data_IF_141568419285
#
_entry.id   IF_141568419285
#
_cell.length_a   1.000
_cell.length_b   1.000
_cell.length_c   1.000
_cell.angle_alpha   90.00
_cell.angle_beta   90.00
_cell.angle_gamma   90.00
#
_symmetry.space_group_name_H-M   'P 1'
#
loop_
_entity.id
_entity.type
_entity.pdbx_description
1 polymer ?
#
# COMPACT_ATOMS: atom_id res chain seq x y z
N UNK A 1 -28.77 13.22 -1.04
CA UNK A 1 -29.19 14.08 -0.09
C UNK A 1 -28.44 15.60 0.36
N UNK A 2 -28.73 16.49 -0.08
CA UNK A 2 -28.02 17.97 0.22
C UNK A 2 -28.35 18.02 1.28
N UNK A 3 -26.91 17.71 2.48
CA UNK A 3 -27.30 17.92 3.57
C UNK A 3 -26.46 19.25 3.94
N UNK A 4 -26.98 20.01 5.02
CA UNK A 4 -26.70 21.32 5.20
C UNK A 4 -24.61 21.01 5.44
N UNK A 5 -23.91 22.18 4.45
CA UNK A 5 -22.82 22.22 4.72
C UNK A 5 -22.32 22.46 6.00
N UNK A 6 -21.81 21.41 6.87
CA UNK A 6 -21.25 22.13 8.20
C UNK A 6 -20.10 22.60 7.77
N UNK A 7 -20.08 24.21 8.60
CA UNK A 7 -18.86 24.75 8.24
C UNK A 7 -18.41 25.40 9.69
N UNK A 8 -17.17 25.82 10.07
CA UNK A 8 -16.71 25.64 11.51
C UNK A 8 -16.12 27.19 11.26
N UNK A 9 -16.10 27.53 12.48
CA UNK A 9 -15.73 29.53 12.67
C UNK A 9 -14.16 29.33 12.95
N UNK A 10 -12.80 30.00 12.20
CA UNK A 10 -11.83 30.28 12.80
C UNK A 10 -11.77 31.82 13.04
N UNK A 11 -11.61 32.50 14.21
CA UNK A 11 -11.29 34.05 14.62
C UNK A 11 -9.87 33.99 14.85
N UNK A 12 -9.19 35.16 13.77
CA UNK A 12 -7.50 35.49 13.75
C UNK A 12 -7.63 37.09 14.26
N UNK A 13 -7.78 36.85 15.08
CA UNK A 13 -7.58 38.88 15.53
C UNK A 13 -9.45 39.65 15.24
N UNK A 14 -9.32 40.22 14.43
CA UNK A 14 -10.45 41.13 13.78
C UNK A 14 -10.97 40.09 12.50
N UNK A 15 -10.10 39.50 12.30
CA UNK A 15 -10.65 38.44 11.04
C UNK A 15 -11.81 36.68 11.42
N UNK A 16 -12.97 36.89 10.73
CA UNK A 16 -13.84 35.61 11.60
C UNK A 16 -13.29 34.89 9.60
N UNK A 17 -13.20 33.19 9.86
CA UNK A 17 -13.42 32.75 8.49
C UNK A 17 -14.24 31.56 8.71
N UNK A 18 -14.62 30.95 7.70
CA UNK A 18 -15.73 29.78 7.38
C UNK A 18 -15.08 28.78 6.79
N UNK A 19 -14.80 27.60 7.80
CA UNK A 19 -13.95 26.50 7.02
C UNK A 19 -14.83 25.28 6.83
N UNK A 20 -15.12 24.32 5.63
CA UNK A 20 -16.12 23.22 5.51
C UNK A 20 -15.65 22.17 6.47
N UNK A 21 -16.80 21.67 6.99
CA UNK A 21 -16.14 20.41 7.90
C UNK A 21 -16.92 19.36 6.67
N UNK A 22 -16.32 18.21 6.47
CA UNK A 22 -16.00 16.73 5.92
C UNK A 22 -16.34 15.93 6.55
N UNK A 23 -17.70 15.37 6.48
CA UNK A 23 -18.11 14.05 7.42
C UNK A 23 -17.79 12.75 6.91
N UNK A 24 -16.23 12.26 6.92
CA UNK A 24 -16.29 10.52 6.24
C UNK A 24 -17.59 9.45 6.74
N UNK A 25 -17.48 8.36 5.95
CA UNK A 25 -18.26 7.16 6.45
C UNK A 25 -17.70 6.54 8.01
N UNK A 26 -16.63 6.48 8.58
CA UNK A 26 -15.97 6.49 9.72
C UNK A 26 -14.73 7.12 10.38
N UNK A 27 -14.85 7.20 11.55
CA UNK A 27 -14.03 8.35 11.88
C UNK A 27 -14.78 9.79 12.40
N UNK A 28 -13.46 10.34 12.48
CA UNK A 28 -13.60 12.09 13.20
C UNK A 28 -13.75 12.72 11.69
N UNK A 29 -14.52 13.61 12.26
CA UNK A 29 -15.12 14.80 10.89
C UNK A 29 -13.41 15.47 10.80
N UNK A 30 -13.71 15.85 9.38
CA UNK A 30 -11.79 16.63 9.60
C UNK A 30 -12.55 18.31 8.88
N UNK A 31 -11.90 19.26 9.45
CA UNK A 31 -11.70 20.97 9.02
C UNK A 31 -11.25 21.33 7.78
N UNK A 32 -11.66 21.41 6.53
CA UNK A 32 -10.44 21.81 5.90
C UNK A 32 -10.21 23.10 5.66
N UNK A 33 -8.71 22.98 5.77
CA UNK A 33 -7.91 24.25 5.68
C UNK A 33 -7.10 24.55 4.50
N UNK A 34 -7.53 23.96 3.25
CA UNK A 34 -7.23 24.19 1.99
C UNK A 34 -7.34 25.77 1.96
N UNK A 35 -8.16 26.43 1.88
CA UNK A 35 -8.11 28.13 1.58
C UNK A 35 -7.86 29.17 2.73
N UNK A 36 -7.12 28.31 4.14
CA UNK A 36 -6.80 29.17 5.16
C UNK A 36 -5.81 30.18 4.93
N UNK A 37 -4.62 30.01 4.33
CA UNK A 37 -3.58 30.82 3.53
C UNK A 37 -4.19 32.01 2.76
N UNK A 38 -4.63 31.35 1.91
CA UNK A 38 -5.29 32.55 0.79
C UNK A 38 -6.28 33.62 1.61
N UNK A 39 -7.18 33.19 2.86
CA UNK A 39 -8.22 33.53 3.32
C UNK A 39 -7.94 34.95 4.52
N UNK A 40 -6.55 33.77 5.08
CA UNK A 40 -6.10 34.78 6.37
C UNK A 40 -4.55 34.94 6.37
N UNK A 41 -3.74 34.48 5.53
CA UNK A 41 -2.43 34.61 5.90
C UNK A 41 -1.72 33.70 6.65
N UNK A 42 -2.23 32.47 7.02
CA UNK A 42 -1.92 31.76 8.65
C UNK A 42 -1.36 30.66 8.02
N UNK A 43 -0.37 29.81 8.44
CA UNK A 43 -0.38 27.81 8.39
C UNK A 43 -0.96 27.38 9.69
N UNK A 44 -1.32 26.06 9.40
CA UNK A 44 -1.38 25.35 10.75
C UNK A 44 -0.32 24.95 11.06
N UNK A 45 0.55 24.56 12.19
CA UNK A 45 1.46 24.04 12.68
C UNK A 45 1.35 22.96 13.62
N UNK A 46 2.09 21.90 12.71
CA UNK A 46 1.55 20.34 13.53
C UNK A 46 2.53 19.81 13.22
N UNK A 47 3.65 19.83 13.81
CA UNK A 47 4.50 18.64 13.20
C UNK A 47 4.24 17.43 14.00
N UNK A 48 4.26 16.63 12.92
CA UNK A 48 4.41 14.66 13.10
C UNK A 48 2.66 14.59 12.82
N UNK A 49 2.44 15.76 12.36
CA UNK A 49 0.81 15.32 11.79
C UNK A 49 0.16 15.08 12.56
N UNK A 50 -0.16 15.05 13.77
CA UNK A 50 -0.85 14.27 14.53
C UNK A 50 -2.29 15.25 14.66
N UNK A 51 -2.87 15.81 13.79
CA UNK A 51 -4.18 16.60 13.88
C UNK A 51 -4.52 16.74 12.78
N UNK A 52 -3.51 16.47 11.70
CA UNK A 52 -3.85 16.63 10.18
C UNK A 52 -3.76 15.52 9.47
N UNK A 53 -5.24 15.65 8.56
CA UNK A 53 -5.58 14.69 7.78
C UNK A 53 -5.02 14.65 6.97
N UNK A 54 -4.27 14.34 5.51
CA UNK A 54 -3.65 14.45 4.55
C UNK A 54 -4.22 13.80 3.15
N UNK A 55 -4.97 12.83 3.54
CA UNK A 55 -5.25 12.43 2.13
C UNK A 55 -6.92 11.57 2.54
N UNK A 56 -7.77 11.52 1.58
CA UNK A 56 -8.85 10.71 1.62
C UNK A 56 -8.50 9.32 1.31
N UNK A 57 -9.23 8.16 1.83
CA UNK A 57 -9.07 6.86 1.45
C UNK A 57 -10.15 5.59 1.62
N UNK A 58 -10.56 4.88 0.95
CA UNK A 58 -11.42 3.64 1.40
C UNK A 58 -10.55 2.74 1.62
N UNK A 59 -9.41 2.44 1.68
CA UNK A 59 -8.76 1.18 2.07
C UNK A 59 -8.58 0.50 3.17
N UNK A 60 -8.52 0.71 4.03
CA UNK A 60 -7.90 0.71 6.13
C UNK A 60 -8.77 1.69 7.04
N UNK A 61 -9.46 1.30 7.89
CA UNK A 61 -10.08 2.34 8.82
C UNK A 61 -9.61 1.12 9.74
N UNK A 62 -9.04 2.02 10.92
CA UNK A 62 -8.52 2.26 12.59
C UNK A 62 -9.38 3.05 13.29
N UNK A 63 -9.47 2.26 14.91
CA UNK A 63 -10.26 3.20 15.61
C UNK A 63 -9.15 1.83 16.69
N UNK A 64 -8.24 3.52 17.35
CA UNK A 64 -6.94 2.63 18.23
C UNK A 64 -7.89 2.70 19.67
N UNK A 65 -8.74 3.61 19.84
CA UNK A 65 -9.43 3.36 21.12
C UNK A 65 -10.32 2.36 21.59
N UNK A 66 -10.72 1.61 20.49
CA UNK A 66 -12.21 -0.17 20.26
C UNK A 66 -10.98 -0.89 20.20
N UNK A 67 -9.53 -0.45 19.54
CA UNK A 67 -8.60 -1.93 18.99
C UNK A 67 -9.57 -2.47 17.94
N UNK A 68 -10.19 -1.56 17.22
CA UNK A 68 -10.95 -1.91 15.38
C UNK A 68 -9.86 -1.71 14.43
N UNK A 69 -9.86 -2.91 13.84
CA UNK A 69 -9.30 -2.94 12.62
C UNK A 69 -9.70 -3.50 11.33
N UNK A 70 -10.45 -2.52 9.97
CA UNK A 70 -11.23 -2.99 8.94
C UNK A 70 -10.47 -2.74 7.67
N UNK A 71 -10.22 -3.95 7.32
CA UNK A 71 -9.94 -3.91 5.53
C UNK A 71 -11.56 -4.01 4.81
N UNK A 72 -11.21 -2.37 3.49
CA UNK A 72 -12.46 -2.02 3.19
C UNK A 72 -13.73 -2.25 3.84
N UNK A 73 -13.86 -2.36 5.17
CA UNK A 73 -15.40 -2.59 6.06
C UNK A 73 -15.26 -4.14 6.49
N UNK A 74 -14.02 -5.04 6.27
CA UNK A 74 -14.38 -6.39 6.54
C UNK A 74 -13.07 -6.07 8.17
N UNK A 75 -13.95 -6.51 9.48
CA UNK A 75 -12.91 -7.02 10.39
C UNK A 75 -12.24 -7.69 10.30
N UNK A 76 -10.21 -7.52 10.92
CA UNK A 76 -9.26 -8.45 10.77
C UNK A 76 -9.26 -9.55 10.93
N UNK A 77 -9.43 -9.72 11.82
CA UNK A 77 -9.91 -11.44 12.39
C UNK A 77 -11.06 -12.17 11.67
N UNK A 78 -11.74 -11.55 11.03
CA UNK A 78 -12.75 -12.35 9.73
C UNK A 78 -11.51 -13.28 8.96
N UNK A 79 -10.75 -11.91 8.37
CA UNK A 79 -9.94 -12.11 7.10
C UNK A 79 -9.11 -12.65 7.73
N UNK A 80 -8.19 -12.79 8.78
CA UNK A 80 -6.90 -13.86 9.28
C UNK A 80 -8.04 -14.99 9.25
N UNK A 81 -9.32 -15.28 9.16
CA UNK A 81 -9.61 -16.74 10.19
C UNK A 81 -10.33 -17.15 9.01
N UNK A 82 -10.85 -16.62 7.72
CA UNK A 82 -11.19 -17.00 6.76
C UNK A 82 -11.04 -17.08 5.29
N UNK A 83 -9.96 -16.28 5.39
CA UNK A 83 -9.57 -15.71 3.70
C UNK A 83 -7.58 -15.78 3.68
N UNK A 84 -7.48 -16.05 2.57
CA UNK A 84 -6.13 -16.20 2.28
C UNK A 84 -5.57 -14.95 1.88
N UNK A 85 -3.87 -15.20 1.98
CA UNK A 85 -3.46 -13.95 2.00
C UNK A 85 -3.41 -12.73 0.60
N UNK A 86 -3.49 -13.97 -0.53
CA UNK A 86 -3.77 -13.71 -2.25
C UNK A 86 -5.42 -13.02 -2.34
N UNK A 87 -6.15 -13.47 -1.62
CA UNK A 87 -7.63 -13.27 -2.04
C UNK A 87 -7.82 -11.50 -0.67
N UNK A 88 -7.47 -11.34 0.21
CA UNK A 88 -6.99 -10.30 1.16
C UNK A 88 -6.52 -9.17 -0.16
N UNK A 89 -5.06 -9.70 -0.63
CA UNK A 89 -4.14 -8.76 -1.29
C UNK A 89 -5.24 -8.43 -2.74
N UNK A 90 -6.62 -8.94 -3.30
CA UNK A 90 -6.93 -8.54 -3.94
C UNK A 90 -8.65 -7.95 -3.70
N UNK A 91 -8.43 -8.07 -2.13
CA UNK A 91 -9.75 -6.60 -1.26
C UNK A 91 -9.17 -5.35 -1.74
N UNK A 92 -7.73 -5.37 -0.98
CA UNK A 92 -7.23 -4.37 -1.41
C UNK A 92 -7.01 -3.56 -2.16
N UNK A 93 -6.56 -4.11 -3.33
CA UNK A 93 -6.29 -3.46 -4.78
C UNK A 93 -7.64 -2.85 -5.07
N UNK A 94 -8.42 -4.26 -5.44
CA UNK A 94 -9.94 -3.45 -6.41
C UNK A 94 -10.96 -3.45 -5.15
N UNK A 95 -11.06 -3.33 -3.95
CA UNK A 95 -12.31 -3.02 -2.88
C UNK A 95 -12.69 -3.86 -2.76
N UNK A 96 -12.98 -4.88 -3.29
CA UNK A 96 -14.19 -5.81 -3.38
C UNK A 96 -13.30 -7.24 -2.85
N UNK A 97 -14.49 -8.68 -2.31
CA UNK A 97 -14.41 -9.70 -2.46
C UNK A 97 -14.33 -10.56 -3.63
N UNK A 98 -13.00 -11.28 -4.37
CA UNK A 98 -12.97 -11.86 -5.85
C UNK A 98 -14.19 -12.83 -5.85
N UNK A 99 -14.41 -12.57 -6.74
CA UNK A 99 -15.39 -13.95 -7.41
C UNK A 99 -14.27 -15.61 -7.47
N UNK A 100 -15.05 -16.53 -7.70
CA UNK A 100 -13.89 -18.14 -7.72
C UNK A 100 -13.56 -18.20 -8.90
N UNK A 101 -13.81 -17.29 -9.82
CA UNK A 101 -13.14 -17.11 -11.22
C UNK A 101 -11.87 -15.95 -11.17
N UNK A 102 -12.69 -14.54 -10.72
CA UNK A 102 -11.75 -13.72 -10.38
C UNK A 102 -10.31 -14.03 -9.47
N UNK A 103 -10.96 -14.92 -8.88
CA UNK A 103 -9.71 -15.48 -7.46
C UNK A 103 -8.66 -16.02 -8.26
N UNK A 104 -9.16 -17.42 -9.06
CA UNK A 104 -8.30 -18.12 -10.12
C UNK A 104 -7.68 -17.45 -10.77
N UNK A 105 -8.43 -16.21 -11.79
CA UNK A 105 -7.59 -15.84 -12.52
C UNK A 105 -6.18 -14.93 -11.89
N UNK A 106 -6.56 -14.33 -10.83
CA UNK A 106 -5.83 -13.57 -9.84
C UNK A 106 -4.44 -14.52 -9.16
N UNK A 107 -4.17 -15.46 -9.17
CA UNK A 107 -4.00 -16.65 -8.35
C UNK A 107 -2.71 -16.79 -9.57
N UNK A 108 -2.98 -17.12 -11.12
CA UNK A 108 -2.88 -17.51 -12.02
C UNK A 108 -1.71 -16.48 -12.13
N UNK A 109 -1.86 -15.10 -12.33
CA UNK A 109 -1.42 -13.84 -12.82
C UNK A 109 -0.27 -14.01 -11.61
N UNK A 110 -0.17 -13.96 -10.79
CA UNK A 110 0.74 -14.11 -9.76
C UNK A 110 1.92 -15.10 -9.61
N UNK A 111 0.98 -16.17 -9.42
CA UNK A 111 2.05 -17.13 -9.68
C UNK A 111 2.97 -17.53 -10.82
N UNK A 112 2.27 -17.04 -11.93
CA UNK A 112 3.03 -16.91 -13.61
C UNK A 112 4.25 -15.76 -13.63
N UNK A 113 4.53 -14.62 -12.14
CA UNK A 113 5.38 -13.61 -12.38
C UNK A 113 5.77 -14.04 -11.02
N UNK A 114 6.70 -15.10 -10.51
CA UNK A 114 7.15 -15.25 -9.08
C UNK A 114 8.51 -15.39 -9.81
N UNK A 115 9.34 -15.49 -10.78
CA UNK A 115 10.42 -15.72 -10.82
C UNK A 115 11.24 -14.57 -11.56
N UNK A 116 12.23 -14.13 -11.14
CA UNK A 116 13.14 -12.83 -10.98
C UNK A 116 13.63 -13.01 -12.88
N UNK A 117 13.80 -12.09 -13.14
CA UNK A 117 14.82 -11.86 -14.27
C UNK A 117 16.53 -12.70 -13.66
N UNK A 118 16.93 -13.17 -14.67
CA UNK A 118 18.03 -14.16 -14.26
C UNK A 118 18.89 -13.45 -14.10
N UNK A 119 19.28 -12.03 -14.84
CA UNK A 119 20.69 -11.03 -14.70
C UNK A 119 20.58 -10.36 -12.90
N UNK A 120 19.34 -10.17 -12.23
CA UNK A 120 19.12 -9.77 -10.88
C UNK A 120 19.79 -10.92 -10.48
N UNK A 121 20.35 -11.72 -10.14
CA UNK A 121 20.88 -13.16 -9.84
C UNK A 121 22.36 -12.50 -9.08
N UNK A 122 23.01 -11.72 -10.58
CA UNK A 122 24.06 -11.19 -10.61
C UNK A 122 24.42 -10.10 -9.49
N UNK A 123 23.00 -9.22 -9.56
CA UNK A 123 22.82 -7.91 -8.70
C UNK A 123 22.89 -8.52 -7.39
N UNK A 124 22.32 -9.81 -6.51
CA UNK A 124 22.31 -9.90 -5.14
C UNK A 124 23.98 -10.51 -4.70
N UNK A 125 24.54 -10.85 -6.26
CA UNK A 125 25.97 -11.13 -5.51
C UNK A 125 27.20 -9.87 -5.10
N UNK A 126 26.72 -8.42 -5.85
CA UNK A 126 27.36 -7.31 -5.77
C UNK A 126 27.52 -6.92 -4.25
N UNK A 127 26.42 -7.64 -3.45
CA UNK A 127 26.43 -6.97 -2.24
C UNK A 127 27.23 -7.85 -1.14
N UNK A 128 27.80 -7.14 -0.41
CA UNK A 128 28.81 -7.82 0.88
C UNK A 128 27.59 -8.85 1.54
N UNK A 129 28.46 -10.51 2.14
CA UNK A 129 27.83 -11.39 2.66
C UNK A 129 27.01 -11.66 3.84
N UNK A 130 27.92 -10.33 4.41
CA UNK A 130 27.77 -9.74 5.89
C UNK A 130 26.43 -8.41 5.95
N UNK A 131 25.67 -8.36 4.64
CA UNK A 131 24.82 -7.48 5.12
C UNK A 131 23.70 -7.71 5.21
N UNK A 132 23.19 -6.82 6.20
CA UNK A 132 21.59 -7.01 6.75
C UNK A 132 20.50 -7.33 5.37
N UNK A 133 19.80 -8.61 5.76
CA UNK A 133 19.10 -8.66 4.32
C UNK A 133 17.68 -7.42 4.29
N UNK A 134 17.58 -7.34 5.34
CA UNK A 134 16.48 -5.84 4.57
C UNK A 134 17.63 -5.11 3.58
N UNK A 135 18.50 -4.50 3.83
CA UNK A 135 19.43 -3.82 2.66
C UNK A 135 19.41 -4.20 1.32
N UNK A 136 19.50 -5.28 1.45
CA UNK A 136 19.48 -6.06 0.60
C UNK A 136 18.35 -5.60 -0.31
N UNK A 137 17.43 -6.16 0.12
CA UNK A 137 15.77 -5.88 -0.31
C UNK A 137 15.18 -5.17 -0.35
N UNK A 138 15.85 -3.98 0.14
CA UNK A 138 15.25 -2.84 -0.62
C UNK A 138 16.43 -2.37 -1.45
N UNK A 139 17.84 -2.96 -1.92
CA UNK A 139 18.75 -2.66 -3.34
C UNK A 139 18.22 -3.41 -4.45
N UNK A 140 17.65 -4.33 -4.35
CA UNK A 140 16.78 -5.34 -5.15
C UNK A 140 15.74 -4.82 -5.72
N UNK A 141 14.71 -4.43 -4.90
CA UNK A 141 13.27 -3.67 -4.78
C UNK A 141 13.88 -2.50 -5.94
N UNK A 142 14.64 -1.95 -5.69
CA UNK A 142 14.95 -0.77 -6.31
C UNK A 142 15.24 -1.06 -7.63
N UNK A 143 16.22 -1.71 -7.62
CA UNK A 143 17.05 -2.59 -8.75
C UNK A 143 16.02 -2.73 -9.86
N UNK A 144 14.84 -3.26 -9.41
CA UNK A 144 13.73 -4.10 -10.48
C UNK A 144 13.08 -2.48 -11.57
N UNK A 145 12.98 -1.48 -10.89
CA UNK A 145 12.73 -0.87 -11.73
C UNK A 145 13.83 -0.58 -13.08
N UNK A 146 15.01 -0.94 -13.29
CA UNK A 146 15.87 -0.98 -14.04
C UNK A 146 15.41 -2.05 -15.25
N UNK A 147 14.84 -3.01 -14.87
CA UNK A 147 14.25 -4.46 -15.00
C UNK A 147 13.18 -5.06 -15.75
N UNK A 148 12.47 -3.99 -15.34
CA UNK A 148 10.85 -4.08 -15.44
C UNK A 148 10.45 -2.42 -15.76
N UNK A 149 11.32 -1.98 -16.76
CA UNK A 149 11.16 -0.41 -17.20
C UNK A 149 9.81 -0.61 -18.32
N UNK A 150 9.23 -1.59 -18.72
CA UNK A 150 7.56 -1.77 -18.96
C UNK A 150 6.37 -1.57 -18.38
N UNK A 151 6.34 -1.08 -17.33
CA UNK A 151 5.55 -0.71 -16.55
C UNK A 151 5.55 0.30 -15.26
N UNK A 152 6.79 1.19 -16.12
CA UNK A 152 7.17 2.45 -14.84
C UNK A 152 5.93 3.70 -15.57
N UNK A 153 4.83 3.90 -16.63
CA UNK A 153 4.50 4.73 -16.30
C UNK A 153 3.22 4.97 -15.18
N UNK A 154 2.94 5.67 -14.68
CA UNK A 154 1.91 5.73 -13.69
C UNK A 154 0.22 6.70 -14.10
N UNK A 155 0.44 7.04 -15.54
CA UNK A 155 -0.75 7.29 -15.33
C UNK A 155 -1.86 6.46 -16.36
N UNK A 156 -1.15 5.04 -16.90
CA UNK A 156 -1.31 3.96 -17.73
C UNK A 156 -1.81 3.30 -16.60
N UNK A 157 -2.86 3.07 -16.78
CA UNK A 157 -3.81 1.78 -15.72
C UNK A 157 -3.71 0.51 -15.72
N UNK A 158 -2.95 0.09 -16.88
CA UNK A 158 -2.56 -1.29 -16.90
C UNK A 158 -1.37 -1.86 -16.84
N UNK A 159 -0.47 -0.49 -16.43
CA UNK A 159 0.78 -0.45 -16.27
C UNK A 159 1.06 -0.71 -15.24
N UNK A 160 0.27 0.36 -14.28
CA UNK A 160 0.02 0.21 -12.66
C UNK A 160 -0.60 -1.18 -12.08
N UNK A 161 -1.44 -1.98 -12.59
CA UNK A 161 -1.35 -3.36 -12.12
C UNK A 161 -0.71 -4.27 -12.79
N UNK A 162 0.07 -4.11 -13.42
CA UNK A 162 0.89 -5.16 -13.94
C UNK A 162 2.12 -4.87 -13.55
N UNK A 163 2.60 -4.00 -12.83
CA UNK A 163 3.26 -3.28 -11.80
C UNK A 163 3.62 -4.10 -10.42
N UNK A 164 1.80 -3.35 -9.96
CA UNK A 164 1.13 -4.13 -8.79
C UNK A 164 1.73 -5.85 -8.62
N UNK A 165 0.85 -6.54 -9.38
CA UNK A 165 1.31 -7.65 -9.77
C UNK A 165 2.50 -7.88 -9.79
N UNK A 166 3.49 -7.66 -10.33
CA UNK A 166 4.76 -8.00 -10.14
C UNK A 166 5.23 -7.89 -8.91
N UNK A 167 4.76 -6.94 -8.41
CA UNK A 167 5.73 -6.86 -6.98
C UNK A 167 5.20 -7.85 -5.50
N UNK A 168 4.15 -8.08 -5.85
CA UNK A 168 3.47 -9.30 -4.77
C UNK A 168 3.76 -10.61 -5.39
N UNK A 169 3.84 -10.42 -6.30
CA UNK A 169 4.65 -11.76 -7.00
C UNK A 169 5.80 -12.16 -6.90
N UNK A 170 6.74 -10.92 -6.97
CA UNK A 170 8.65 -11.03 -6.54
C UNK A 170 9.23 -10.41 -4.88
N UNK A 171 8.25 -10.15 -4.56
CA UNK A 171 8.39 -9.89 -3.00
C UNK A 171 8.80 -11.12 -2.44
N UNK A 172 8.07 -12.36 -2.54
CA UNK A 172 9.19 -13.92 -1.52
C UNK A 172 9.92 -14.52 -2.25
N UNK A 173 9.98 -14.11 -3.75
CA UNK A 173 11.17 -14.54 -4.16
C UNK A 173 12.54 -13.88 -3.64
N UNK A 174 12.28 -12.66 -3.86
CA UNK A 174 13.59 -11.72 -3.76
C UNK A 174 14.12 -11.64 -1.91
N UNK A 175 12.38 -11.96 -0.83
CA UNK A 175 13.46 -12.36 0.47
C UNK A 175 13.94 -13.61 0.52
N UNK A 176 13.01 -14.73 0.09
CA UNK A 176 13.92 -16.19 0.24
C UNK A 176 15.08 -15.73 -0.81
N UNK A 177 15.78 -15.22 -1.65
CA UNK A 177 16.79 -14.93 -2.06
C UNK A 177 17.65 -14.06 -1.42
N UNK A 178 17.34 -13.21 -0.76
CA UNK A 178 18.36 -11.94 0.57
C UNK A 178 18.23 -13.32 1.52
N UNK A 179 17.73 -14.25 1.74
CA UNK A 179 18.08 -15.05 3.23
C UNK A 179 19.08 -16.17 3.19
N UNK A 180 18.95 -16.27 1.24
CA UNK A 180 19.83 -17.62 0.91
C UNK A 180 21.20 -17.11 0.95
N UNK A 181 20.93 -16.12 0.61
CA UNK A 181 22.37 -15.06 0.16
C UNK A 181 23.33 -14.83 1.84
N UNK A 182 22.25 -14.33 2.42
CA UNK A 182 23.41 -13.71 3.62
C UNK A 182 23.39 -15.49 4.65
N UNK A 183 23.08 -16.13 4.60
CA UNK A 183 23.54 -17.85 5.37
C UNK A 183 24.34 -18.49 3.92
N UNK A 184 24.51 -18.33 2.87
CA UNK A 184 25.92 -18.77 2.19
C UNK A 184 25.06 -19.71 1.25
N UNK A 185 23.85 -20.12 1.09
CA UNK A 185 23.05 -21.17 0.56
C UNK A 185 22.57 -21.14 -1.07
N UNK A 186 22.58 -22.12 -1.86
CA UNK A 186 22.31 -21.26 -3.08
C UNK A 186 20.91 -21.01 -3.36
N UNK A 187 20.39 -20.15 -4.68
CA UNK A 187 19.09 -19.57 -4.68
C UNK A 187 18.24 -20.93 -4.76
N UNK A 188 16.53 -20.67 -4.28
CA UNK A 188 15.96 -21.66 -4.73
C UNK A 188 14.34 -20.90 -5.27
N UNK A 189 14.16 -21.73 -6.73
CA UNK A 189 13.49 -20.97 -7.82
C UNK A 189 11.95 -21.14 -6.96
N UNK A 190 10.97 -20.26 -7.27
CA UNK A 190 9.37 -20.68 -7.20
C UNK A 190 8.72 -22.21 -7.58
N UNK A 191 7.48 -22.44 -7.01
CA UNK A 191 7.35 -23.61 -7.24
C UNK A 191 6.19 -23.43 -7.93
N UNK A 192 5.47 -23.31 -9.04
CA UNK A 192 3.64 -23.06 -9.04
C UNK A 192 2.96 -23.74 -8.58
N UNK A 193 3.34 -25.05 -8.05
CA UNK A 193 2.84 -26.21 -7.22
C UNK A 193 2.48 -26.38 -6.22
N UNK A 194 3.00 -25.06 -5.65
CA UNK A 194 2.74 -24.96 -4.28
C UNK A 194 2.04 -23.10 -3.97
N UNK A 195 1.42 -23.70 -3.29
CA UNK A 195 0.38 -22.55 -2.67
C UNK A 195 1.65 -20.84 -2.58
N UNK A 196 1.20 -19.97 -2.08
CA UNK A 196 1.66 -18.11 -1.60
C UNK A 196 2.92 -18.42 -0.27
N UNK A 197 2.12 -19.07 0.52
CA UNK A 197 3.19 -19.12 2.02
C UNK A 197 4.13 -20.26 1.97
#
# INVERSE_FOLDING_TARGET
MAGKSKTAKLIIGANEIELPIHSPSAGANVIDVTTLYNQAGVFTYDPGFTSTASCDSTITFIDGYKGELLHRGYPIDQLADKSHYLEVCFLLLYGYLPTGAELEDFEHRVTTHTMLHEQMMYFFRGFRRDAHPMAVMTGVVGAMSAFYHDSTDITDSWQREVASIRLIAKMPTIAAMAYKYTIGQPFVYPLNNLDYA
#
